data_IF_931424651393
#
_entry.id   IF_931424651393
#
_cell.length_a   1.000
_cell.length_b   1.000
_cell.length_c   1.000
_cell.angle_alpha   90.00
_cell.angle_beta   90.00
_cell.angle_gamma   90.00
#
_symmetry.space_group_name_H-M   'P 1'
#
loop_
_entity.id
_entity.type
_entity.pdbx_description
1 polymer ?
#
# COMPACT_ATOMS: atom_id res chain seq x y z
N UNK A 1 24.44 25.76 -18.16
CA UNK A 1 24.26 24.26 -18.21
C UNK A 1 25.15 23.21 -19.57
N UNK A 2 26.25 22.78 -19.36
CA UNK A 2 26.93 22.11 -20.19
C UNK A 2 26.12 21.00 -20.92
N UNK A 3 25.79 20.80 -22.19
CA UNK A 3 25.17 19.22 -22.96
C UNK A 3 25.88 18.27 -23.23
N UNK A 4 25.61 17.39 -23.01
CA UNK A 4 26.01 16.34 -24.03
C UNK A 4 27.14 16.64 -25.59
N UNK A 5 26.29 17.47 -26.09
CA UNK A 5 26.92 17.75 -27.12
C UNK A 5 28.29 18.61 -27.24
N UNK A 6 28.64 18.98 -25.41
CA UNK A 6 29.46 19.64 -25.74
C UNK A 6 28.78 21.12 -25.72
N UNK A 7 27.49 21.96 -26.23
CA UNK A 7 27.27 23.06 -26.48
C UNK A 7 26.56 23.43 -24.58
N UNK A 8 27.06 24.90 -24.60
CA UNK A 8 26.60 25.45 -23.15
C UNK A 8 25.17 26.31 -23.16
N UNK A 9 24.69 26.06 -22.38
CA UNK A 9 22.96 26.90 -22.01
C UNK A 9 23.20 27.81 -20.99
N UNK A 10 23.40 29.08 -21.33
CA UNK A 10 22.87 30.30 -20.37
C UNK A 10 21.62 29.93 -19.91
N UNK A 11 21.69 29.84 -18.41
CA UNK A 11 20.60 30.08 -17.89
C UNK A 11 20.60 31.09 -16.95
N UNK A 12 19.82 31.62 -16.31
CA UNK A 12 19.64 32.77 -15.31
C UNK A 12 18.80 32.15 -13.84
N UNK A 13 18.19 30.95 -14.10
CA UNK A 13 17.73 30.03 -13.16
C UNK A 13 17.87 28.36 -13.13
N UNK A 14 17.86 27.70 -12.33
CA UNK A 14 17.76 26.28 -12.51
C UNK A 14 16.60 25.60 -11.63
N UNK A 15 15.51 25.07 -12.57
CA UNK A 15 14.86 24.17 -11.45
C UNK A 15 15.10 22.69 -11.79
N UNK A 16 15.38 22.46 -10.51
CA UNK A 16 15.41 20.82 -10.90
C UNK A 16 13.97 19.67 -10.59
N UNK A 17 13.16 20.00 -9.72
CA UNK A 17 11.92 19.35 -9.92
C UNK A 17 12.27 17.70 -10.41
N UNK A 18 13.21 17.19 -9.34
CA UNK A 18 13.73 16.04 -9.64
C UNK A 18 12.91 14.58 -8.52
N UNK A 19 11.66 15.29 -8.28
CA UNK A 19 11.19 15.04 -6.77
C UNK A 19 11.89 14.59 -6.32
N UNK A 20 11.77 13.25 -5.52
CA UNK A 20 12.02 12.88 -3.99
C UNK A 20 12.15 11.38 -3.26
N UNK A 21 13.16 11.30 -2.50
CA UNK A 21 12.93 9.80 -2.08
C UNK A 21 12.16 9.43 -1.19
N UNK A 22 11.00 8.19 -1.95
CA UNK A 22 10.19 8.06 -1.17
C UNK A 22 10.93 6.92 0.04
N UNK A 23 10.34 7.84 1.25
CA UNK A 23 10.33 7.34 2.41
C UNK A 23 9.29 6.57 2.62
N UNK A 24 9.84 5.22 2.65
CA UNK A 24 8.79 4.00 2.87
C UNK A 24 8.07 3.98 4.41
N UNK A 25 7.30 4.32 4.82
CA UNK A 25 6.69 4.39 6.09
C UNK A 25 7.41 5.19 7.39
N UNK A 26 8.60 6.17 6.97
CA UNK A 26 9.04 7.09 7.49
C UNK A 26 9.86 7.21 8.67
N UNK A 27 10.58 5.93 8.28
CA UNK A 27 11.87 5.99 8.78
C UNK A 27 11.80 4.99 10.52
N UNK A 28 10.38 4.52 10.37
CA UNK A 28 10.19 4.13 11.77
C UNK A 28 10.69 2.32 11.82
N UNK A 29 11.20 2.89 12.84
CA UNK A 29 11.73 1.03 12.56
C UNK A 29 10.89 0.23 13.48
N UNK A 30 9.82 -0.37 13.26
CA UNK A 30 8.89 -1.52 13.51
C UNK A 30 9.64 -2.78 13.55
N UNK A 31 9.19 -3.25 14.91
CA UNK A 31 9.56 -4.43 15.32
C UNK A 31 7.81 -4.97 15.68
N UNK A 32 8.27 -6.49 15.81
CA UNK A 32 6.99 -7.61 16.14
C UNK A 32 7.71 -8.62 17.05
N UNK A 33 7.34 -8.89 17.85
CA UNK A 33 7.81 -9.40 19.22
C UNK A 33 9.40 -9.16 19.53
N UNK A 34 9.82 -8.17 19.02
CA UNK A 34 11.16 -7.98 19.36
C UNK A 34 12.04 -8.24 18.11
N UNK A 35 11.63 -8.59 16.68
CA UNK A 35 12.07 -8.71 15.59
C UNK A 35 12.25 -7.68 14.45
N UNK A 36 12.70 -7.02 13.78
CA UNK A 36 12.99 -6.37 13.27
C UNK A 36 11.77 -6.77 12.12
N UNK A 37 10.76 -5.65 11.66
CA UNK A 37 9.74 -5.88 10.57
C UNK A 37 10.35 -5.85 9.08
N UNK A 38 10.20 -6.49 7.90
CA UNK A 38 9.97 -5.72 6.73
C UNK A 38 9.48 -6.02 5.56
N UNK A 39 8.74 -4.93 5.49
CA UNK A 39 7.48 -5.43 4.48
C UNK A 39 7.47 -5.63 3.34
N UNK A 40 8.69 -5.13 2.73
CA UNK A 40 8.71 -6.37 1.44
C UNK A 40 8.67 -7.53 1.75
N UNK A 41 8.32 -8.24 2.81
CA UNK A 41 7.88 -9.54 3.30
C UNK A 41 6.43 -10.30 3.22
N UNK A 42 5.92 -8.83 3.04
CA UNK A 42 4.42 -9.05 3.51
C UNK A 42 3.53 -8.95 2.26
N UNK A 43 2.38 -9.18 2.11
CA UNK A 43 1.46 -9.15 0.83
C UNK A 43 0.33 -8.13 1.61
N UNK A 44 -0.21 -7.31 0.28
CA UNK A 44 -1.55 -6.37 1.17
C UNK A 44 -2.40 -6.71 1.03
N UNK A 45 -3.35 -6.50 1.60
CA UNK A 45 -4.25 -6.33 1.40
C UNK A 45 -5.07 -5.04 1.16
N UNK A 46 -6.01 -5.42 -0.12
CA UNK A 46 -6.40 -4.29 -0.69
C UNK A 46 -5.55 -2.94 -0.62
N UNK A 47 -3.95 -3.12 -0.69
CA UNK A 47 -3.17 -1.84 -0.37
C UNK A 47 -3.35 -1.22 1.14
N UNK A 48 -4.12 -1.83 1.85
CA UNK A 48 -4.40 -0.92 3.31
C UNK A 48 -3.92 -2.40 4.54
N UNK A 49 -4.02 -3.03 4.67
CA UNK A 49 -3.49 -3.92 5.56
C UNK A 49 -2.41 -5.14 5.15
N UNK A 50 -1.72 -5.60 5.83
CA UNK A 50 -0.46 -6.28 5.65
C UNK A 50 -0.72 -7.68 6.18
N UNK A 51 0.07 -8.83 5.51
CA UNK A 51 -0.26 -10.00 5.97
C UNK A 51 0.73 -10.17 7.05
N UNK A 52 0.32 -11.24 8.08
CA UNK A 52 1.21 -10.71 9.46
C UNK A 52 1.62 -9.72 9.74
N UNK A 53 0.99 -8.65 9.83
CA UNK A 53 1.14 -7.74 10.70
C UNK A 53 0.05 -7.27 11.54
N UNK A 54 -0.40 -7.12 12.99
CA UNK A 54 -1.52 -7.01 13.45
C UNK A 54 -1.83 -5.56 13.53
N UNK A 55 -3.46 -4.95 13.92
CA UNK A 55 -3.68 -4.21 13.81
C UNK A 55 -3.32 -3.10 13.12
N UNK A 56 -2.57 -3.11 11.78
CA UNK A 56 -2.16 -2.14 11.30
C UNK A 56 -2.86 -2.16 9.71
N UNK A 57 -3.26 -0.52 9.89
CA UNK A 57 -4.07 -0.08 8.74
C UNK A 57 -2.59 1.36 7.84
N UNK A 58 -2.81 1.21 6.56
CA UNK A 58 -2.24 2.13 6.12
C UNK A 58 -2.90 2.75 5.14
N UNK A 59 -2.86 3.82 5.49
CA UNK A 59 -3.91 4.63 4.18
C UNK A 59 -3.01 5.11 3.26
N UNK A 60 -2.74 4.72 2.21
CA UNK A 60 -2.20 5.02 1.24
C UNK A 60 -3.51 5.51 -0.36
N UNK A 61 -3.24 7.04 -0.55
CA UNK A 61 -4.15 7.56 -1.53
C UNK A 61 -4.20 6.75 -3.08
N UNK A 62 -5.09 7.35 -4.15
CA UNK A 62 -4.77 7.05 -5.49
C UNK A 62 -3.29 8.15 -5.89
N UNK A 63 -2.98 7.53 -6.96
CA UNK A 63 -1.92 8.06 -7.58
C UNK A 63 -2.21 9.12 -9.12
N UNK A 64 -3.49 9.09 -9.37
CA UNK A 64 -4.35 9.47 -10.32
C UNK A 64 -5.81 10.20 -10.29
N UNK A 65 -5.97 10.03 -9.36
CA UNK A 65 -7.11 10.37 -8.83
C UNK A 65 -7.12 11.18 -7.04
N UNK A 66 -7.99 12.01 -6.59
CA UNK A 66 -7.48 12.40 -5.45
C UNK A 66 -7.31 11.55 -4.18
N UNK A 67 -6.12 12.14 -3.22
CA UNK A 67 -5.86 11.15 -2.36
C UNK A 67 -6.88 10.92 -1.26
N UNK A 68 -7.52 11.89 -0.87
CA UNK A 68 -8.97 12.03 -0.29
C UNK A 68 -10.03 11.25 -0.31
N UNK A 69 -9.98 10.87 -1.81
CA UNK A 69 -10.83 9.81 -1.71
C UNK A 69 -11.08 8.86 -1.52
N UNK A 70 -9.74 7.93 -1.56
CA UNK A 70 -9.38 6.60 -0.74
C UNK A 70 -9.52 6.93 1.03
N UNK A 71 -8.60 7.65 1.33
CA UNK A 71 -8.61 8.06 2.38
C UNK A 71 -10.08 8.16 3.64
N UNK A 72 -11.06 8.50 2.80
CA UNK A 72 -12.15 8.35 3.26
C UNK A 72 -12.48 6.46 3.35
N UNK A 73 -12.72 6.98 1.91
CA UNK A 73 -13.10 4.71 2.26
C UNK A 73 -12.28 3.96 3.28
N UNK A 74 -10.82 4.43 3.07
CA UNK A 74 -10.04 3.38 4.30
C UNK A 74 -10.22 3.85 5.44
N UNK A 75 -10.68 5.07 5.72
CA UNK A 75 -11.38 5.75 7.41
C UNK A 75 -12.48 5.00 7.47
N UNK A 76 -13.41 4.66 6.53
CA UNK A 76 -14.58 3.97 6.63
C UNK A 76 -14.91 2.51 7.09
N UNK A 77 -13.53 1.95 6.59
CA UNK A 77 -13.49 0.50 6.62
C UNK A 77 -12.80 0.35 8.01
N UNK A 78 -12.07 1.41 8.50
CA UNK A 78 -10.91 1.14 10.02
C UNK A 78 -12.36 1.57 11.02
N UNK A 79 -12.94 1.90 10.62
CA UNK A 79 -14.10 2.56 11.57
C UNK A 79 -14.88 1.00 11.95
N UNK A 80 -15.58 0.64 10.98
CA UNK A 80 -16.32 -1.22 10.80
C UNK A 80 -15.24 -1.71 10.97
N UNK A 81 -14.30 -2.18 10.86
CA UNK A 81 -13.17 -2.86 11.94
C UNK A 81 -13.19 -3.09 13.19
N UNK A 82 -13.10 -1.56 13.80
CA UNK A 82 -13.10 -1.43 15.19
C UNK A 82 -14.17 -2.09 15.51
N UNK A 83 -15.30 -2.12 15.29
CA UNK A 83 -16.82 -2.18 15.60
C UNK A 83 -16.70 -3.78 15.48
N UNK A 84 -16.33 -4.29 14.26
CA UNK A 84 -16.41 -5.75 14.54
C UNK A 84 -15.26 -6.58 15.58
N UNK A 85 -14.52 -5.82 15.78
CA UNK A 85 -13.47 -6.42 16.98
C UNK A 85 -13.93 -5.85 18.19
N UNK A 86 -14.75 -5.05 18.51
CA UNK A 86 -15.02 -4.65 19.36
C UNK A 86 -16.61 -5.99 19.86
N UNK A 87 -17.44 -6.34 18.68
CA UNK A 87 -18.33 -7.02 18.71
C UNK A 87 -17.86 -8.36 19.18
N UNK A 88 -16.64 -8.57 18.58
CA UNK A 88 -16.35 -10.48 18.72
C UNK A 88 -15.09 -10.29 20.08
N UNK A 89 -15.02 -9.47 20.82
CA UNK A 89 -14.25 -9.10 22.07
C UNK A 89 -12.46 -9.44 21.68
N UNK A 90 -12.30 -9.07 20.02
CA UNK A 90 -10.88 -9.42 19.80
C UNK A 90 -10.08 -8.41 20.06
N UNK A 91 -8.88 -8.21 20.85
CA UNK A 91 -7.82 -7.24 20.62
C UNK A 91 -6.89 -7.05 19.28
N UNK A 92 -6.89 -8.24 18.95
CA UNK A 92 -6.07 -8.40 17.74
C UNK A 92 -7.02 -8.45 16.25
N UNK A 93 -6.70 -8.09 15.41
CA UNK A 93 -7.11 -8.69 13.71
C UNK A 93 -5.42 -8.40 12.97
N UNK A 94 -5.50 -9.43 12.19
CA UNK A 94 -4.88 -9.14 11.32
C UNK A 94 -5.13 -10.15 9.95
N UNK A 95 -4.81 -9.79 8.62
CA UNK A 95 -4.94 -10.39 7.28
C UNK A 95 -4.07 -11.36 7.05
N UNK A 96 -4.45 -12.51 6.30
CA UNK A 96 -3.54 -13.50 6.18
C UNK A 96 -4.27 -14.34 4.53
N UNK A 97 -3.21 -14.64 3.70
CA UNK A 97 -3.68 -15.52 2.36
C UNK A 97 -4.92 -16.62 2.42
N UNK A 98 -5.94 -16.45 1.64
CA UNK A 98 -6.76 -17.25 1.40
C UNK A 98 -6.29 -18.73 1.33
N UNK A 99 -7.07 -19.45 1.72
CA UNK A 99 -6.57 -21.07 0.75
C UNK A 99 -5.91 -21.17 -0.35
N UNK A 100 -7.03 -20.89 -0.94
CA UNK A 100 -6.66 -20.61 -2.57
C UNK A 100 -5.91 -19.35 -3.21
N UNK A 101 -4.97 -18.74 -2.52
CA UNK A 101 -4.67 -17.37 -2.76
C UNK A 101 -2.91 -17.99 -2.70
N UNK A 102 -2.62 -19.28 -1.43
CA UNK A 102 -1.14 -19.55 -1.03
C UNK A 102 0.17 -19.54 -2.52
N UNK A 103 -0.34 -19.64 -3.45
CA UNK A 103 0.34 -19.99 -4.81
C UNK A 103 0.32 -19.27 -5.83
N UNK A 104 -0.40 -17.96 -5.18
CA UNK A 104 -0.72 -16.89 -6.51
C UNK A 104 0.89 -16.34 -6.59
N UNK A 105 0.63 -15.44 -7.57
CA UNK A 105 2.22 -15.09 -8.00
C UNK A 105 2.19 -13.92 -7.12
N UNK A 106 3.26 -13.61 -6.97
CA UNK A 106 3.96 -12.54 -6.35
C UNK A 106 4.56 -11.28 -6.94
N UNK A 107 3.91 -9.99 -6.93
CA UNK A 107 4.09 -9.19 -8.09
C UNK A 107 4.91 -7.92 -6.77
N UNK A 108 5.24 -6.72 -7.52
CA UNK A 108 5.86 -5.57 -7.34
C UNK A 108 4.23 -4.75 -6.46
N UNK A 109 4.56 -4.49 -5.16
CA UNK A 109 3.19 -3.06 -4.85
C UNK A 109 2.61 -1.98 -6.20
N UNK A 110 3.22 -2.12 -7.12
CA UNK A 110 2.72 -1.20 -8.05
C UNK A 110 2.83 -2.21 -9.58
N UNK A 111 2.05 -1.93 -10.63
CA UNK A 111 2.67 -2.44 -11.73
C UNK A 111 3.24 -1.63 -12.33
N UNK A 112 4.50 -1.96 -12.77
CA UNK A 112 5.27 -0.72 -13.35
C UNK A 112 4.88 -0.27 -14.53
N UNK A 113 4.20 -0.97 -15.42
CA UNK A 113 3.57 -0.50 -16.42
C UNK A 113 2.63 -0.30 -16.28
N UNK A 114 2.00 0.42 -15.28
CA UNK A 114 0.63 1.69 -14.71
C UNK A 114 0.82 2.63 -13.90
N UNK A 115 2.30 2.66 -13.19
CA UNK A 115 2.73 4.05 -12.58
C UNK A 115 4.31 3.65 -11.86
N UNK A 116 5.26 4.25 -13.00
CA UNK A 116 6.62 4.49 -13.05
C UNK A 116 7.36 5.22 -12.67
N UNK A 117 6.89 6.09 -12.01
CA UNK A 117 7.79 7.59 -11.48
C UNK A 117 9.15 7.36 -11.12
N UNK A 118 10.03 7.73 -11.60
CA UNK A 118 11.34 7.59 -10.91
C UNK A 118 11.63 7.81 -9.39
N UNK A 119 10.95 8.24 -8.94
CA UNK A 119 10.83 8.55 -7.26
C UNK A 119 10.00 7.46 -6.52
N UNK A 120 9.79 6.85 -7.13
CA UNK A 120 9.01 5.44 -6.79
C UNK A 120 9.86 4.09 -6.72
N UNK A 121 9.72 3.91 -7.87
CA UNK A 121 11.16 2.79 -8.89
C UNK A 121 12.09 3.12 -8.13
N UNK A 122 12.84 4.30 -7.62
CA UNK A 122 13.76 3.95 -6.55
C UNK A 122 14.02 3.17 -5.49
N UNK A 123 12.55 2.91 -4.79
CA UNK A 123 11.98 2.53 -3.37
C UNK A 123 11.64 1.28 -3.42
N UNK A 124 11.10 0.90 -4.84
CA UNK A 124 9.98 -0.11 -5.20
C UNK A 124 10.43 -1.15 -4.29
N UNK A 125 11.39 -1.75 -4.30
CA UNK A 125 12.26 -3.19 -3.75
C UNK A 125 11.56 -2.90 -2.05
N UNK A 126 11.53 -2.00 -1.66
CA UNK A 126 11.15 -1.75 0.24
C UNK A 126 9.97 -1.66 0.26
N UNK A 127 8.81 -1.34 -0.72
CA UNK A 127 7.17 -2.02 -0.33
C UNK A 127 7.07 -3.51 -0.41
N UNK A 128 5.87 -3.34 0.06
CA UNK A 128 4.92 -4.58 0.22
C UNK A 128 5.09 -5.45 -1.40
N UNK A 129 4.43 -6.82 -1.29
CA UNK A 129 4.52 -6.81 -2.35
C UNK A 129 2.80 -7.28 -3.14
N UNK A 130 2.49 -7.31 -4.12
CA UNK A 130 1.23 -7.75 -4.05
C UNK A 130 0.78 -9.08 -5.02
N UNK A 131 -0.65 -9.65 -4.79
CA UNK A 131 -0.83 -10.64 -5.17
C UNK A 131 -1.50 -10.38 -7.38
N UNK A 132 -1.87 -10.85 -7.35
CA UNK A 132 -2.56 -11.20 -9.49
C UNK A 132 -4.37 -10.35 -8.60
N UNK A 133 -4.57 -10.85 -7.86
CA UNK A 133 -6.07 -10.70 -7.57
C UNK A 133 -6.50 -9.98 -6.67
N UNK A 134 -7.43 -8.88 -6.76
CA UNK A 134 -8.04 -7.11 -6.61
C UNK A 134 -8.25 -7.64 -5.22
N UNK A 135 -8.19 -8.61 -4.32
CA UNK A 135 -7.84 -8.28 -3.15
C UNK A 135 -6.45 -8.46 -2.37
N UNK A 136 -6.17 -8.01 -3.58
CA UNK A 136 -4.53 -8.57 -2.83
C UNK A 136 -3.69 -7.59 -3.91
N UNK A 137 -4.26 -6.40 -3.91
CA UNK A 137 -4.16 -5.37 -4.94
C UNK A 137 -4.40 -3.81 -4.75
N UNK A 138 -3.63 -2.31 -4.96
CA UNK A 138 -3.89 -1.18 -4.71
C UNK A 138 -4.28 -1.14 -5.62
N UNK A 139 -5.53 -1.24 -5.94
CA UNK A 139 -6.43 -0.31 -7.16
C UNK A 139 -6.00 1.03 -7.25
N UNK A 140 -6.22 1.54 -8.32
CA UNK A 140 -6.44 3.07 -8.57
C UNK A 140 -8.10 3.13 -8.80
N UNK A 141 -8.89 2.48 -8.99
CA UNK A 141 -10.12 2.13 -9.34
C UNK A 141 -11.10 3.09 -8.64
N UNK A 142 -11.35 4.43 -8.37
CA UNK A 142 -12.40 4.57 -7.22
C UNK A 142 -13.71 4.34 -7.65
N UNK A 143 -13.94 3.93 -8.32
CA UNK A 143 -15.74 4.21 -9.05
C UNK A 143 -15.94 2.78 -8.60
N UNK A 144 -15.46 1.38 -8.76
CA UNK A 144 -15.33 -0.20 -8.26
C UNK A 144 -14.98 0.07 -6.66
N UNK A 145 -13.91 1.03 -5.69
CA UNK A 145 -13.01 0.66 -4.67
C UNK A 145 -14.64 1.55 -3.69
N UNK A 146 -15.54 2.46 -4.11
CA UNK A 146 -16.33 3.23 -3.01
C UNK A 146 -17.42 2.67 -3.30
N UNK A 147 -17.44 1.52 -4.02
CA UNK A 147 -18.62 0.29 -3.99
C UNK A 147 -18.32 -1.07 -3.32
N UNK A 148 -17.15 -1.45 -3.88
CA UNK A 148 -16.94 -3.13 -3.18
C UNK A 148 -16.16 -2.66 -1.76
N UNK A 149 -15.61 -1.57 -1.29
CA UNK A 149 -14.68 -1.43 0.12
C UNK A 149 -16.15 -1.67 1.67
N UNK A 150 -17.41 -0.60 1.05
CA UNK A 150 -18.69 -0.92 2.35
C UNK A 150 -18.97 -1.80 1.85
N UNK A 151 -18.87 -3.27 1.12
CA UNK A 151 -19.41 -4.51 1.06
C UNK A 151 -18.44 -5.36 1.34
N UNK A 152 -16.71 -5.21 1.95
CA UNK A 152 -15.87 -5.86 2.56
C UNK A 152 -16.56 -7.22 3.98
N UNK A 153 -16.58 -7.89 3.40
CA UNK A 153 -17.04 -9.23 4.50
C UNK A 153 -15.81 -9.40 5.87
N UNK A 154 -15.84 -8.36 6.42
CA UNK A 154 -15.15 -8.70 8.26
C UNK A 154 -15.38 -9.95 9.05
N UNK A 155 -15.96 -11.31 8.63
CA UNK A 155 -16.04 -12.31 8.71
C UNK A 155 -15.33 -13.48 7.90
N UNK A 156 -14.75 -12.93 6.52
CA UNK A 156 -14.09 -13.51 5.39
C UNK A 156 -13.21 -14.13 6.26
N UNK A 157 -12.43 -15.42 5.04
CA UNK A 157 -11.31 -15.95 5.98
C UNK A 157 -9.83 -15.61 5.86
N UNK A 158 -9.94 -14.01 5.20
CA UNK A 158 -8.46 -13.72 5.27
C UNK A 158 -8.61 -12.61 6.24
N UNK A 159 -9.02 -12.63 7.21
CA UNK A 159 -9.56 -12.17 8.83
C UNK A 159 -9.46 -13.02 10.16
N UNK A 160 -8.36 -12.87 10.69
CA UNK A 160 -7.82 -13.85 11.54
C UNK A 160 -8.02 -12.90 13.37
N UNK A 161 -8.81 -12.98 13.93
CA UNK A 161 -9.27 -12.59 15.29
C UNK A 161 -8.86 -13.13 16.24
N UNK A 162 -7.94 -12.46 17.42
CA UNK A 162 -7.53 -12.76 18.59
C UNK A 162 -7.49 -12.37 19.70
#
# INVERSE_FOLDING_TARGET
ITLKSGQHLDADIVVTATGFHLNVLGDIAFTINGEPLHFHDTVTYRGMMFTSIPNMAWVFGYFRASWTLRADLVGDFVCRLLRQMDAKGARRVEVQLRQEDHNMPLLPWIDEESFNPGYLMRGIHLLPKRGDKREWQHTQDYWAEKDEFPLIDLDGEEFVYG
#
